data_IF_538790994792
#
_entry.id   IF_538790994792
#
_cell.length_a   1.000
_cell.length_b   1.000
_cell.length_c   1.000
_cell.angle_alpha   90.00
_cell.angle_beta   90.00
_cell.angle_gamma   90.00
#
_symmetry.space_group_name_H-M   'P 1'
#
loop_
_entity.id
_entity.type
_entity.pdbx_description
1 polymer ?
#
# COMPACT_ATOMS: atom_id res chain seq x y z
N UNK A 1 -39.05 54.45 2.05
CA UNK A 1 -40.42 53.88 1.33
C UNK A 1 -40.36 52.22 2.07
N UNK A 2 -41.43 52.45 3.23
CA UNK A 2 -40.80 50.68 3.63
C UNK A 2 -41.70 49.63 3.11
N UNK A 3 -40.91 48.84 2.62
CA UNK A 3 -42.31 47.48 1.79
C UNK A 3 -41.70 46.63 3.34
N UNK A 4 -42.84 46.38 4.10
CA UNK A 4 -43.17 44.83 4.79
C UNK A 4 -42.93 43.88 4.08
N UNK A 5 -42.50 42.90 4.49
CA UNK A 5 -43.72 41.70 4.44
C UNK A 5 -43.14 40.24 4.62
N UNK A 6 -43.44 39.25 5.51
CA UNK A 6 -43.28 37.77 5.77
C UNK A 6 -42.15 37.48 6.75
N UNK A 7 -42.23 37.36 8.09
CA UNK A 7 -42.17 36.27 8.77
C UNK A 7 -42.94 35.24 8.59
N UNK A 8 -42.57 34.10 9.07
CA UNK A 8 -43.49 32.59 8.91
C UNK A 8 -43.32 31.55 8.26
N UNK A 9 -43.01 30.36 8.57
CA UNK A 9 -43.36 28.91 7.01
C UNK A 9 -42.46 27.74 7.71
N UNK A 10 -42.92 27.36 8.85
CA UNK A 10 -42.50 26.23 8.94
C UNK A 10 -43.47 25.34 8.46
N UNK A 11 -42.77 24.56 7.49
CA UNK A 11 -43.91 22.86 7.65
C UNK A 11 -42.05 22.19 6.76
N UNK A 12 -42.30 21.47 7.64
CA UNK A 12 -42.63 19.81 7.47
C UNK A 12 -42.19 18.93 6.52
N UNK A 13 -41.09 18.22 6.26
CA UNK A 13 -41.29 16.94 5.57
C UNK A 13 -40.00 15.91 6.11
N UNK A 14 -40.70 15.39 7.30
CA UNK A 14 -40.97 14.32 7.74
C UNK A 14 -41.02 13.27 6.17
N UNK A 15 -39.41 12.73 5.92
CA UNK A 15 -39.64 11.70 5.05
C UNK A 15 -39.10 10.35 5.90
N UNK A 16 -40.27 9.68 6.59
CA UNK A 16 -40.60 8.36 7.04
C UNK A 16 -40.59 6.95 5.75
N UNK A 17 -39.98 6.69 5.46
CA UNK A 17 -39.88 5.27 4.77
C UNK A 17 -39.15 4.42 5.22
N UNK A 18 -39.58 4.33 6.34
CA UNK A 18 -39.60 2.84 6.94
C UNK A 18 -39.61 1.87 5.76
N UNK A 19 -38.58 1.16 5.14
CA UNK A 19 -38.32 -0.39 4.74
C UNK A 19 -37.69 -1.28 5.17
N UNK A 20 -38.99 -2.06 5.89
CA UNK A 20 -38.96 -3.23 6.36
C UNK A 20 -38.66 -4.51 5.20
N UNK A 21 -37.49 -4.03 4.54
CA UNK A 21 -37.02 -5.32 3.61
C UNK A 21 -36.22 -6.42 4.42
N UNK A 22 -37.32 -7.45 5.33
CA UNK A 22 -36.92 -8.53 5.42
C UNK A 22 -36.61 -9.47 4.24
N UNK A 23 -35.07 -9.56 4.22
CA UNK A 23 -34.04 -10.43 3.43
C UNK A 23 -33.43 -11.33 3.95
N UNK A 24 -34.06 -12.41 4.52
CA UNK A 24 -33.43 -13.57 4.74
C UNK A 24 -32.46 -14.17 3.97
N UNK A 25 -31.23 -13.89 4.25
CA UNK A 25 -29.84 -14.26 3.71
C UNK A 25 -29.62 -15.64 4.56
N UNK A 26 -29.77 -16.89 3.12
CA UNK A 26 -29.67 -17.99 3.56
C UNK A 26 -27.85 -17.76 3.10
N UNK A 27 -27.49 -18.58 4.20
CA UNK A 27 -25.89 -18.45 4.03
C UNK A 27 -25.68 -19.42 2.59
N UNK A 28 -24.15 -18.36 2.52
CA UNK A 28 -23.23 -18.71 1.52
C UNK A 28 -22.97 -20.01 1.88
N UNK A 29 -23.55 -21.13 1.48
CA UNK A 29 -22.11 -23.20 1.55
C UNK A 29 -21.17 -22.67 1.20
N UNK A 30 -20.19 -22.13 1.58
CA UNK A 30 -18.71 -21.93 1.08
C UNK A 30 -17.94 -23.49 0.57
N UNK A 31 -17.56 -23.61 -0.57
CA UNK A 31 -17.34 -24.72 -0.92
C UNK A 31 -16.04 -25.29 -0.16
N UNK A 32 -16.14 -26.34 0.60
CA UNK A 32 -14.89 -27.30 1.52
C UNK A 32 -14.14 -27.40 0.26
N UNK A 33 -12.96 -26.55 0.07
CA UNK A 33 -11.85 -27.29 -1.23
C UNK A 33 -11.01 -28.27 -0.47
N UNK A 34 -11.63 -29.55 -0.29
CA UNK A 34 -10.33 -30.51 -0.13
C UNK A 34 -9.30 -30.56 -0.50
N UNK A 35 -8.08 -29.83 0.00
CA UNK A 35 -6.74 -30.55 -0.27
C UNK A 35 -6.19 -31.61 0.64
N UNK A 36 -6.24 -33.01 -0.52
CA UNK A 36 -5.72 -34.26 -0.28
C UNK A 36 -4.15 -33.46 0.22
N UNK A 37 -3.62 -33.38 0.97
CA UNK A 37 -2.31 -33.78 1.53
C UNK A 37 -1.79 -35.22 0.71
N UNK A 38 -1.54 -35.07 -0.25
CA UNK A 38 -1.00 -35.97 -0.62
C UNK A 38 1.08 -35.87 -0.56
N UNK A 39 1.25 -37.14 0.45
CA UNK A 39 2.52 -36.93 0.83
C UNK A 39 3.20 -37.53 -0.06
N UNK A 40 3.75 -37.02 -0.70
CA UNK A 40 5.43 -37.47 -1.56
C UNK A 40 6.86 -37.27 -0.78
N UNK A 41 6.93 -38.39 0.17
CA UNK A 41 7.95 -38.58 0.54
C UNK A 41 8.94 -38.68 -0.36
N UNK A 42 9.32 -37.47 -1.43
CA UNK A 42 10.78 -37.86 -2.03
C UNK A 42 12.11 -37.26 -1.51
N UNK A 43 13.46 -38.83 -0.99
CA UNK A 43 14.48 -38.13 -0.26
C UNK A 43 15.41 -37.50 -1.46
N UNK A 44 16.54 -36.61 -0.78
CA UNK A 44 17.54 -36.11 -0.79
C UNK A 44 17.50 -35.02 -2.10
N UNK A 45 18.15 -33.42 -1.67
CA UNK A 45 19.40 -34.12 -2.05
C UNK A 45 20.40 -33.32 -1.39
N UNK A 46 21.90 -33.69 -1.27
CA UNK A 46 23.45 -33.72 -1.21
C UNK A 46 23.78 -32.33 -0.37
N UNK A 47 24.22 -33.34 0.78
CA UNK A 47 25.20 -32.21 1.16
C UNK A 47 26.92 -32.26 0.61
N UNK A 48 26.73 -30.98 -0.42
CA UNK A 48 28.15 -30.55 -0.54
C UNK A 48 27.72 -29.41 -0.45
N UNK A 49 28.97 -29.11 0.22
CA UNK A 49 30.08 -27.87 0.43
C UNK A 49 29.15 -26.53 -0.55
N UNK A 50 28.30 -26.22 -1.34
CA UNK A 50 27.81 -25.35 -1.88
C UNK A 50 28.23 -24.17 -1.33
N UNK A 51 28.69 -22.89 -2.03
CA UNK A 51 29.65 -21.76 -1.69
C UNK A 51 27.91 -21.40 -1.61
N UNK A 52 27.95 -20.80 -0.35
CA UNK A 52 26.78 -20.21 0.39
C UNK A 52 26.15 -18.76 -0.21
N UNK A 53 25.73 -19.41 -1.28
CA UNK A 53 24.87 -18.23 -2.28
C UNK A 53 23.90 -17.15 -0.59
N UNK A 54 24.40 -15.95 -0.35
CA UNK A 54 23.89 -15.61 0.91
C UNK A 54 22.46 -15.26 0.18
N UNK A 55 21.58 -16.00 1.31
CA UNK A 55 19.97 -15.19 1.22
C UNK A 55 19.94 -13.94 1.12
N UNK A 56 19.54 -13.25 0.18
CA UNK A 56 19.33 -11.98 0.30
C UNK A 56 17.87 -11.92 1.09
N UNK A 57 17.17 -12.77 1.40
CA UNK A 57 16.25 -12.20 2.61
C UNK A 57 16.37 -12.36 3.98
N UNK A 58 17.40 -13.40 3.66
CA UNK A 58 17.82 -13.21 5.24
C UNK A 58 18.71 -12.26 5.50
N UNK A 59 19.31 -11.58 5.00
CA UNK A 59 19.61 -10.00 5.18
C UNK A 59 18.53 -8.93 5.51
N UNK A 60 17.52 -8.92 4.27
CA UNK A 60 16.78 -8.34 5.05
C UNK A 60 16.04 -8.29 6.34
N UNK A 61 16.07 -9.63 6.55
CA UNK A 61 15.90 -9.88 8.55
C UNK A 61 16.22 -9.41 9.66
N UNK A 62 17.72 -8.80 9.37
CA UNK A 62 18.02 -8.03 10.18
C UNK A 62 18.40 -6.62 10.24
N UNK A 63 17.35 -6.41 9.00
CA UNK A 63 17.02 -4.85 9.12
C UNK A 63 15.95 -4.32 9.61
N UNK A 64 15.53 -3.25 9.88
CA UNK A 64 14.06 -2.85 10.12
C UNK A 64 13.02 -2.76 8.82
N UNK A 65 11.80 -3.01 8.93
CA UNK A 65 11.19 -2.78 7.52
C UNK A 65 10.93 -1.53 7.08
N UNK A 66 10.86 -0.78 8.05
CA UNK A 66 10.94 0.84 7.80
C UNK A 66 12.22 1.57 6.67
N UNK A 67 13.25 0.61 7.39
CA UNK A 67 14.70 0.98 6.67
C UNK A 67 14.86 0.59 5.40
N UNK A 68 14.51 -0.97 5.24
CA UNK A 68 14.25 -1.38 3.95
C UNK A 68 13.29 -1.18 2.33
N UNK A 69 11.98 -0.16 3.40
CA UNK A 69 11.24 0.04 2.47
C UNK A 69 11.85 1.64 1.80
N UNK A 70 12.48 2.74 2.75
CA UNK A 70 12.83 3.63 2.46
C UNK A 70 13.82 3.65 1.27
N UNK A 71 15.02 2.52 1.69
CA UNK A 71 15.98 1.88 0.58
C UNK A 71 15.55 1.47 -0.84
N UNK A 72 14.38 0.78 -0.64
CA UNK A 72 13.31 0.22 -1.81
C UNK A 72 13.00 1.29 -2.59
N UNK A 73 12.51 2.00 -2.22
CA UNK A 73 11.89 3.47 -2.54
C UNK A 73 12.72 4.35 -3.11
N UNK A 74 13.54 4.58 -2.63
CA UNK A 74 14.63 5.15 -3.03
C UNK A 74 15.51 4.87 -4.48
N UNK A 75 15.74 3.66 -4.77
CA UNK A 75 16.41 3.32 -5.79
C UNK A 75 15.41 2.79 -6.97
N UNK A 76 13.81 2.96 -6.81
CA UNK A 76 12.22 2.75 -7.55
C UNK A 76 12.48 4.21 -7.71
N UNK A 77 12.67 5.36 -7.15
CA UNK A 77 12.70 6.76 -7.76
C UNK A 77 13.69 6.95 -8.59
N UNK A 78 15.20 6.91 -7.98
CA UNK A 78 16.20 7.15 -9.31
C UNK A 78 15.99 6.12 -10.46
N UNK A 79 15.73 4.94 -10.15
CA UNK A 79 15.19 4.26 -11.35
C UNK A 79 14.09 4.70 -12.76
N UNK A 80 13.15 5.44 -12.13
CA UNK A 80 11.79 5.75 -12.72
C UNK A 80 12.57 6.99 -13.49
N UNK A 81 13.11 8.07 -12.53
CA UNK A 81 13.54 9.21 -13.39
C UNK A 81 14.69 9.15 -14.10
N UNK A 82 15.93 8.16 -14.38
CA UNK A 82 16.72 7.75 -15.41
C UNK A 82 16.17 7.32 -16.58
N UNK A 83 14.49 6.55 -16.21
CA UNK A 83 13.92 6.13 -17.09
C UNK A 83 12.98 7.16 -18.02
N UNK A 84 13.13 8.41 -17.30
CA UNK A 84 12.26 9.74 -18.05
C UNK A 84 12.94 10.86 -18.06
N UNK A 85 14.59 10.45 -18.37
CA UNK A 85 15.04 11.39 -18.24
C UNK A 85 15.17 13.07 -17.75
N UNK A 86 14.49 12.41 -15.86
CA UNK A 86 14.31 13.53 -15.34
C UNK A 86 12.65 14.31 -14.95
N UNK A 87 11.83 13.75 -16.20
CA UNK A 87 10.45 14.30 -16.09
C UNK A 87 9.68 13.76 -15.42
N UNK A 88 9.41 14.21 -14.03
CA UNK A 88 8.91 13.98 -12.83
C UNK A 88 7.63 13.29 -13.12
N UNK A 89 6.88 14.11 -14.21
CA UNK A 89 5.31 13.93 -14.28
C UNK A 89 5.14 12.71 -14.55
N UNK A 90 6.23 12.21 -16.10
CA UNK A 90 6.21 11.00 -16.31
C UNK A 90 7.01 9.35 -15.61
N UNK A 91 7.78 10.47 -14.48
CA UNK A 91 8.36 9.02 -13.19
C UNK A 91 6.92 8.55 -12.62
N UNK A 92 6.16 9.47 -12.34
CA UNK A 92 5.39 9.75 -10.98
C UNK A 92 4.19 8.67 -11.84
N UNK A 93 3.89 8.89 -13.26
CA UNK A 93 3.13 7.65 -13.88
C UNK A 93 3.26 6.37 -13.71
N UNK A 94 5.10 6.41 -14.55
CA UNK A 94 5.75 4.95 -14.51
C UNK A 94 5.94 4.38 -12.94
N UNK A 95 5.73 5.38 -11.33
CA UNK A 95 6.03 4.45 -10.40
C UNK A 95 4.23 4.49 -9.75
N UNK A 96 2.96 4.84 -10.75
CA UNK A 96 1.78 4.84 -10.41
C UNK A 96 1.24 5.72 -9.12
N UNK A 97 2.21 6.72 -8.82
CA UNK A 97 1.63 7.50 -8.11
C UNK A 97 0.98 8.83 -8.16
N UNK A 98 0.99 10.00 -7.36
CA UNK A 98 0.78 11.50 -7.53
C UNK A 98 1.76 12.13 -7.97
N UNK A 99 2.07 13.51 -8.58
CA UNK A 99 3.27 14.16 -9.14
C UNK A 99 3.83 14.38 -7.12
N UNK A 100 2.71 15.45 -6.36
CA UNK A 100 2.66 15.33 -5.05
C UNK A 100 3.91 14.41 -4.46
N UNK A 101 3.23 13.09 -4.55
CA UNK A 101 3.64 12.17 -3.27
C UNK A 101 4.53 11.85 -4.12
N UNK A 102 5.59 12.05 -5.13
CA UNK A 102 6.85 12.08 -6.16
C UNK A 102 7.87 12.99 -5.35
N UNK A 103 7.55 14.23 -5.42
CA UNK A 103 7.81 15.93 -5.09
C UNK A 103 8.22 15.38 -3.75
N UNK A 104 7.61 14.75 -2.62
CA UNK A 104 7.77 14.67 -1.34
C UNK A 104 8.95 13.34 -1.24
N UNK A 105 9.10 12.38 -1.50
CA UNK A 105 9.60 11.29 -1.85
C UNK A 105 11.13 12.51 -2.19
N UNK A 106 11.26 12.83 -3.34
CA UNK A 106 12.74 13.72 -3.64
C UNK A 106 13.23 14.43 -3.08
N UNK A 107 11.70 15.04 -1.90
CA UNK A 107 12.77 16.26 -1.39
C UNK A 107 13.13 15.19 0.20
N UNK A 108 12.53 14.37 0.69
CA UNK A 108 12.86 13.53 1.68
C UNK A 108 14.15 12.74 1.26
N UNK A 109 14.57 12.26 -0.18
CA UNK A 109 16.15 11.93 -0.28
C UNK A 109 16.98 13.01 -0.17
N UNK A 110 16.74 14.26 -0.87
CA UNK A 110 17.62 15.71 -0.89
C UNK A 110 18.05 16.26 0.26
N UNK A 111 17.23 15.55 1.66
CA UNK A 111 17.88 15.64 3.07
C UNK A 111 19.10 15.03 3.36
N UNK A 112 19.36 13.81 2.42
CA UNK A 112 20.15 12.34 2.47
C UNK A 112 19.51 11.50 3.94
N UNK A 113 20.20 10.14 4.16
CA UNK A 113 19.37 9.47 4.77
C UNK A 113 19.45 9.93 6.16
N UNK A 114 18.91 9.95 7.20
CA UNK A 114 18.79 10.33 8.85
C UNK A 114 19.37 9.22 9.34
N UNK A 115 21.42 9.23 9.02
CA UNK A 115 21.63 8.39 9.46
C UNK A 115 21.40 8.70 11.03
N UNK A 116 21.39 7.89 12.08
CA UNK A 116 21.15 7.78 13.49
C UNK A 116 22.73 7.65 13.17
N UNK A 117 23.05 8.91 13.78
CA UNK A 117 24.62 9.49 14.20
C UNK A 117 24.41 9.90 15.47
N UNK A 118 23.94 9.91 16.28
CA UNK A 118 23.13 10.14 17.78
C UNK A 118 23.15 8.91 18.86
N UNK A 119 24.66 8.61 18.47
CA UNK A 119 25.62 7.57 19.99
C UNK A 119 26.53 8.07 20.12
N UNK A 120 26.63 9.35 20.62
CA UNK A 120 28.18 9.70 21.61
C UNK A 120 27.89 9.50 22.80
#
# INVERSE_FOLDING_TARGET
MPKNTFAAGETGTTNQTETTATQQAAAPTAPVISITSGGGRGAGPSTGPAGTIPDPLNSLGQRGLPEILDEIEERLVAAAMARTGNNQIRAAELLRVTRGALQYKLKKFAKGPKSESEAA
#
